data_IF_194773794947
#
_entry.id   IF_194773794947
#
_cell.length_a   1.000
_cell.length_b   1.000
_cell.length_c   1.000
_cell.angle_alpha   90.00
_cell.angle_beta   90.00
_cell.angle_gamma   90.00
#
_symmetry.space_group_name_H-M   'P 1'
#
loop_
_entity.id
_entity.type
_entity.pdbx_description
1 polymer ?
#
# COMPACT_ATOMS: atom_id res chain seq x y z
N UNK A 1 11.08 5.04 6.18
CA UNK A 1 10.97 6.32 5.94
C UNK A 1 10.42 6.33 4.51
N UNK A 2 11.17 6.12 3.81
CA UNK A 2 10.40 6.19 2.33
C UNK A 2 9.04 5.92 1.92
N UNK A 3 8.43 4.93 2.19
CA UNK A 3 6.79 4.42 2.38
C UNK A 3 5.88 5.79 3.25
N UNK A 4 6.14 5.47 4.31
CA UNK A 4 5.81 7.14 4.85
C UNK A 4 5.89 8.17 4.20
N UNK A 5 6.63 8.66 3.44
CA UNK A 5 7.29 10.29 2.89
C UNK A 5 6.09 9.89 1.85
N UNK A 6 6.76 8.75 0.50
CA UNK A 6 5.52 8.55 -0.66
C UNK A 6 4.07 8.94 0.26
N UNK A 7 3.43 8.22 0.84
CA UNK A 7 2.30 8.27 1.50
C UNK A 7 1.70 9.68 2.37
N UNK A 8 2.78 10.68 2.80
CA UNK A 8 2.63 11.80 3.32
C UNK A 8 2.27 12.74 1.72
N UNK A 9 3.20 12.57 0.73
CA UNK A 9 2.76 13.54 -0.51
C UNK A 9 1.67 13.09 -1.17
N UNK A 10 1.27 12.06 -1.27
CA UNK A 10 0.16 11.34 -1.74
C UNK A 10 -1.19 11.92 -1.30
N UNK A 11 -1.39 12.00 0.39
CA UNK A 11 -2.41 13.06 1.37
C UNK A 11 -2.24 14.42 1.21
N UNK A 12 -0.93 15.14 0.83
CA UNK A 12 -0.72 16.24 0.85
C UNK A 12 -1.18 17.21 -0.60
N UNK A 13 -1.08 16.30 -1.46
CA UNK A 13 -1.44 16.71 -3.02
C UNK A 13 -3.13 15.40 -2.95
N UNK A 14 -3.64 15.93 -2.07
CA UNK A 14 -5.55 15.35 -2.18
C UNK A 14 -5.61 13.90 -2.63
N UNK A 15 -4.83 13.36 -2.70
CA UNK A 15 -4.88 11.77 -3.28
C UNK A 15 -4.93 10.65 -2.42
N UNK A 16 -5.02 11.13 -1.37
CA UNK A 16 -5.41 10.28 -0.30
C UNK A 16 -6.59 10.91 1.18
N UNK A 17 -7.52 10.52 1.69
CA UNK A 17 -7.74 11.32 2.73
C UNK A 17 -7.42 11.85 4.04
N UNK A 18 -7.41 13.03 4.02
CA UNK A 18 -6.90 14.02 5.20
C UNK A 18 -7.12 13.39 6.27
N UNK A 19 -7.73 12.73 6.34
CA UNK A 19 -8.20 12.26 7.66
C UNK A 19 -7.56 10.16 7.86
N UNK A 20 -6.66 10.31 6.46
CA UNK A 20 -6.24 8.49 6.81
C UNK A 20 -5.26 8.39 7.92
N UNK A 21 -5.20 7.59 8.49
CA UNK A 21 -4.17 6.96 9.30
C UNK A 21 -2.64 6.28 8.56
N UNK A 22 -1.59 7.54 8.42
CA UNK A 22 -0.62 7.17 7.19
C UNK A 22 0.58 5.96 7.87
N UNK A 23 0.45 5.94 9.55
CA UNK A 23 1.08 4.62 10.37
C UNK A 23 0.26 3.41 9.62
N UNK A 24 -0.84 3.25 9.93
CA UNK A 24 -1.27 2.01 9.53
C UNK A 24 -1.38 1.81 7.54
N UNK A 25 -1.25 2.77 7.15
CA UNK A 25 -1.21 2.90 5.81
C UNK A 25 -0.11 1.99 5.67
N UNK A 26 1.01 2.74 6.19
CA UNK A 26 2.37 1.87 5.61
C UNK A 26 2.56 1.07 6.37
N UNK A 27 2.12 0.48 7.51
CA UNK A 27 2.05 -0.73 7.44
C UNK A 27 1.43 -2.00 6.96
N UNK A 28 0.40 -1.79 6.45
CA UNK A 28 -0.29 -2.59 5.44
C UNK A 28 0.48 -2.50 3.93
N UNK A 29 1.04 -1.44 3.31
CA UNK A 29 1.77 -1.56 2.37
C UNK A 29 3.62 -2.04 2.42
N UNK A 30 3.97 -1.89 3.52
CA UNK A 30 4.78 -3.00 4.08
C UNK A 30 4.75 -4.45 4.27
N UNK A 31 3.36 -5.22 4.83
CA UNK A 31 2.76 -6.47 4.96
C UNK A 31 2.36 -6.86 3.53
N UNK A 32 2.21 -6.20 2.00
CA UNK A 32 1.94 -6.43 0.98
C UNK A 32 3.43 -6.73 0.68
N UNK A 33 4.06 -6.23 0.69
CA UNK A 33 5.46 -5.99 0.06
C UNK A 33 6.10 -7.40 0.67
N UNK A 34 6.18 -7.39 2.55
CA UNK A 34 6.82 -8.78 2.52
C UNK A 34 5.82 -10.17 2.48
N UNK A 35 5.14 -9.96 2.49
CA UNK A 35 4.08 -11.24 2.39
C UNK A 35 4.04 -11.74 0.61
N UNK A 36 3.95 -10.83 -0.37
CA UNK A 36 4.26 -10.85 -1.68
C UNK A 36 5.20 -11.41 -1.83
N UNK A 37 6.48 -10.99 -1.19
CA UNK A 37 7.95 -11.40 -1.51
C UNK A 37 7.93 -12.92 -0.98
N UNK A 38 7.95 -13.23 0.29
CA UNK A 38 7.50 -15.02 1.28
C UNK A 38 7.00 -15.41 0.22
N UNK A 39 5.68 -15.38 0.17
CA UNK A 39 5.14 -16.07 -1.16
C UNK A 39 5.71 -16.31 -2.48
N UNK A 40 5.82 -15.18 -3.14
CA UNK A 40 6.87 -15.27 -4.20
C UNK A 40 8.30 -16.46 -4.47
N UNK A 41 8.92 -16.02 -3.01
CA UNK A 41 10.01 -17.27 -2.68
C UNK A 41 9.10 -18.29 -2.64
N UNK A 42 8.35 -18.69 -1.84
CA UNK A 42 7.81 -20.06 -1.35
C UNK A 42 7.20 -20.42 -2.89
N UNK A 43 7.11 -20.21 -3.36
CA UNK A 43 5.94 -20.36 -4.97
C UNK A 43 7.50 -20.83 -6.10
N UNK A 44 8.43 -19.58 -5.33
CA UNK A 44 9.55 -19.52 -7.20
C UNK A 44 8.35 -18.48 -8.17
N UNK A 45 7.75 -17.88 -8.01
CA UNK A 45 6.44 -17.09 -9.27
C UNK A 45 6.71 -15.47 -8.44
N UNK A 46 7.32 -15.02 -9.70
CA UNK A 46 7.41 -13.68 -9.39
C UNK A 46 6.15 -12.60 -9.25
N UNK A 47 4.92 -13.41 -9.65
CA UNK A 47 3.63 -12.54 -9.72
C UNK A 47 2.75 -12.39 -8.84
N UNK A 48 3.68 -13.36 -7.51
CA UNK A 48 2.97 -13.41 -6.14
C UNK A 48 2.85 -12.06 -5.92
N UNK A 49 4.16 -11.70 -5.90
CA UNK A 49 4.53 -9.99 -5.32
C UNK A 49 4.02 -8.95 -6.19
N UNK A 50 3.57 -9.03 -7.22
CA UNK A 50 3.13 -8.41 -8.29
C UNK A 50 1.41 -8.67 -7.58
N UNK A 51 0.59 -9.72 -7.66
CA UNK A 51 -0.66 -9.72 -7.18
C UNK A 51 -0.36 -8.80 -5.88
N UNK A 52 0.42 -8.74 -4.58
CA UNK A 52 0.36 -8.24 -3.25
C UNK A 52 0.61 -6.82 -3.83
N UNK A 53 1.01 -6.30 -4.36
CA UNK A 53 1.29 -4.73 -5.10
C UNK A 53 0.24 -4.14 -5.25
N UNK A 54 -0.29 -4.98 -6.33
CA UNK A 54 -1.59 -4.59 -6.76
C UNK A 54 -2.47 -4.69 -6.07
N UNK A 55 -3.41 -5.63 -5.05
CA UNK A 55 -3.88 -5.54 -3.92
C UNK A 55 -3.75 -4.30 -2.76
N UNK A 56 -2.78 -3.69 -2.52
CA UNK A 56 -1.79 -2.87 -1.73
C UNK A 56 -2.22 -1.51 -2.27
N UNK A 57 -2.25 -1.35 -3.50
CA UNK A 57 -2.12 0.09 -4.44
C UNK A 57 -3.53 0.17 -4.24
N UNK A 58 -4.90 -1.04 -4.73
CA UNK A 58 -6.48 -1.16 -4.79
C UNK A 58 -6.89 -0.31 -3.38
N UNK A 59 -6.42 -0.92 -2.48
CA UNK A 59 -6.52 -0.64 -1.01
C UNK A 59 -5.79 1.02 -0.61
N UNK A 60 -5.22 1.86 -1.27
CA UNK A 60 -4.90 2.64 -1.64
C UNK A 60 -5.85 3.96 -1.79
N UNK A 61 -6.32 3.14 -3.16
CA UNK A 61 -7.05 3.84 -3.84
C UNK A 61 -9.06 4.11 -3.04
N UNK A 62 -9.02 2.76 -2.70
CA UNK A 62 -9.95 2.44 -2.06
C UNK A 62 -10.25 4.00 -0.30
N UNK A 63 -8.73 3.70 0.04
CA UNK A 63 -8.91 4.74 1.44
C UNK A 63 -8.51 6.55 0.56
N UNK A 64 -8.12 6.40 -0.92
CA UNK A 64 -8.78 7.90 -1.22
C UNK A 64 -10.48 8.30 -1.49
N UNK A 65 -11.30 7.57 -1.80
CA UNK A 65 -12.55 7.71 -1.69
C UNK A 65 -12.84 8.50 -0.51
N UNK A 66 -13.15 9.66 -0.65
CA UNK A 66 -13.93 10.48 0.29
C UNK A 66 -15.13 9.92 0.34
N UNK A 67 -15.58 9.76 1.68
CA UNK A 67 -17.12 9.61 2.27
C UNK A 67 -17.41 10.68 2.10
N UNK A 68 -18.62 11.31 1.59
CA UNK A 68 -18.98 12.39 1.28
C UNK A 68 -20.22 12.29 2.35
#
# INVERSE_FOLDING_TARGET
DAIRGALTRLRDTGQISADADLDALTTRMLSAIQGGLLLAKASRDANQLRIALDGAIAQLQASARVRH
#
